data_IF_865273186372
#
_entry.id   IF_865273186372
#
_cell.length_a   1.000
_cell.length_b   1.000
_cell.length_c   1.000
_cell.angle_alpha   90.00
_cell.angle_beta   90.00
_cell.angle_gamma   90.00
#
_symmetry.space_group_name_H-M   'P 1'
#
loop_
_entity.id
_entity.type
_entity.pdbx_description
1 polymer ?
#
# COMPACT_ATOMS: atom_id res chain seq x y z
N UNK A 1 24.49 -25.00 -30.04
CA UNK A 1 23.62 -25.80 -29.13
C UNK A 1 24.09 -25.35 -27.64
N UNK A 2 25.15 -25.53 -27.41
CA UNK A 2 25.28 -24.99 -25.75
C UNK A 2 25.42 -23.76 -24.97
N UNK A 3 25.15 -22.49 -26.17
CA UNK A 3 24.32 -21.31 -25.30
C UNK A 3 23.24 -21.33 -24.74
N UNK A 4 22.59 -22.23 -25.74
CA UNK A 4 21.23 -22.15 -25.14
C UNK A 4 20.93 -23.31 -23.92
N UNK A 5 21.04 -24.30 -24.12
CA UNK A 5 21.08 -24.77 -22.92
C UNK A 5 21.73 -24.22 -21.69
N UNK A 6 22.76 -23.67 -21.66
CA UNK A 6 23.49 -22.74 -20.61
C UNK A 6 22.43 -21.38 -20.04
N UNK A 7 21.63 -21.02 -20.93
CA UNK A 7 20.49 -19.76 -20.58
C UNK A 7 19.33 -20.72 -20.01
N UNK A 8 19.04 -22.18 -20.78
CA UNK A 8 17.91 -23.12 -19.78
C UNK A 8 18.04 -23.39 -18.21
N UNK A 9 19.29 -23.09 -18.25
CA UNK A 9 20.11 -23.90 -16.72
C UNK A 9 19.56 -22.12 -16.15
N UNK A 10 20.23 -21.36 -16.68
CA UNK A 10 20.29 -20.22 -15.70
C UNK A 10 18.92 -19.11 -15.73
N UNK A 11 17.95 -19.75 -16.48
CA UNK A 11 16.77 -18.97 -16.31
C UNK A 11 15.88 -19.90 -15.37
N UNK A 12 16.22 -21.41 -15.22
CA UNK A 12 15.57 -22.46 -13.94
C UNK A 12 16.14 -22.24 -12.86
N UNK A 13 17.60 -21.34 -12.73
CA UNK A 13 17.83 -21.17 -11.31
C UNK A 13 17.50 -19.87 -10.91
N UNK A 14 17.28 -18.85 -12.18
CA UNK A 14 16.33 -18.04 -11.68
C UNK A 14 14.94 -18.06 -10.57
N UNK A 15 14.80 -18.65 -11.33
CA UNK A 15 12.71 -18.99 -11.39
C UNK A 15 12.72 -20.00 -9.95
N UNK A 16 13.89 -21.05 -9.33
CA UNK A 16 14.09 -21.20 -8.00
C UNK A 16 14.37 -20.31 -7.38
N UNK A 17 15.43 -19.40 -7.65
CA UNK A 17 15.67 -18.27 -6.38
C UNK A 17 14.58 -17.21 -6.55
N UNK A 18 14.29 -17.18 -7.54
CA UNK A 18 12.19 -16.00 -7.44
C UNK A 18 11.49 -17.42 -5.93
N UNK A 19 11.02 -18.06 -6.57
CA UNK A 19 10.69 -18.93 -5.60
C UNK A 19 10.93 -18.89 -4.15
N UNK A 20 11.93 -19.20 -4.36
CA UNK A 20 12.61 -19.00 -2.39
C UNK A 20 12.40 -17.82 -1.65
N UNK A 21 12.38 -16.88 -2.26
CA UNK A 21 12.35 -15.67 -2.16
C UNK A 21 10.92 -15.28 -1.50
N UNK A 22 10.32 -15.71 -2.43
CA UNK A 22 8.52 -15.21 -2.36
C UNK A 22 8.32 -16.19 -1.22
N UNK A 23 8.79 -17.04 -0.68
CA UNK A 23 7.99 -17.84 0.70
C UNK A 23 8.75 -17.56 1.93
N UNK A 24 9.91 -16.51 1.94
CA UNK A 24 10.40 -15.74 2.88
C UNK A 24 9.91 -14.48 2.93
N UNK A 25 9.68 -13.94 2.12
CA UNK A 25 8.44 -12.59 1.76
C UNK A 25 7.10 -12.97 2.98
N UNK A 26 6.05 -13.91 2.45
CA UNK A 26 5.62 -14.18 3.12
C UNK A 26 5.22 -14.58 4.55
N UNK A 27 6.58 -15.40 5.06
CA UNK A 27 7.17 -15.42 6.67
C UNK A 27 6.98 -14.01 6.91
N UNK A 28 8.19 -13.02 6.54
CA UNK A 28 7.99 -12.01 7.09
C UNK A 28 6.75 -10.91 7.29
N UNK A 29 5.93 -11.44 6.14
CA UNK A 29 4.57 -10.84 6.44
C UNK A 29 3.62 -10.94 7.21
N UNK A 30 3.56 -12.05 7.63
CA UNK A 30 2.83 -12.74 8.63
C UNK A 30 3.59 -12.09 10.00
N UNK A 31 4.67 -12.28 10.22
CA UNK A 31 5.56 -11.72 11.22
C UNK A 31 5.07 -9.86 11.73
N UNK A 32 5.03 -9.00 10.47
CA UNK A 32 4.45 -8.00 10.21
C UNK A 32 3.30 -7.94 10.90
N UNK A 33 1.67 -8.35 9.96
CA UNK A 33 0.69 -8.11 10.39
C UNK A 33 0.62 -8.75 11.85
N UNK A 34 1.04 -9.96 12.40
CA UNK A 34 0.83 -10.10 13.40
C UNK A 34 1.56 -8.75 14.59
N UNK A 35 2.48 -8.11 13.97
CA UNK A 35 3.09 -7.07 15.48
C UNK A 35 1.98 -6.06 15.02
N UNK A 36 1.71 -5.16 13.83
CA UNK A 36 0.84 -4.09 13.21
C UNK A 36 -0.65 -4.40 14.05
N UNK A 37 -0.92 -5.59 14.11
CA UNK A 37 -2.39 -5.83 14.65
C UNK A 37 -2.08 -5.16 16.46
N UNK A 38 -0.73 -5.94 17.22
CA UNK A 38 -0.59 -6.08 18.47
C UNK A 38 -0.53 -4.24 18.53
N UNK A 39 -0.16 -3.75 18.25
CA UNK A 39 0.52 -2.26 18.09
C UNK A 39 -1.05 -1.59 17.44
N UNK A 40 -2.08 -2.03 17.05
CA UNK A 40 -3.37 -1.23 16.54
C UNK A 40 -3.82 -1.46 18.25
N UNK A 41 -3.87 -2.79 18.36
CA UNK A 41 -4.50 -3.25 19.68
C UNK A 41 -4.14 -2.33 20.66
N UNK A 42 -2.92 -2.06 20.74
CA UNK A 42 -2.32 -1.08 22.08
C UNK A 42 -2.77 0.27 22.00
N UNK A 43 -2.66 1.07 20.95
CA UNK A 43 -3.23 2.41 20.96
C UNK A 43 -4.59 2.06 20.82
N UNK A 44 -5.52 1.93 20.74
CA UNK A 44 -7.35 1.45 20.30
C UNK A 44 -7.27 1.29 21.92
N UNK A 45 -6.44 0.80 23.42
CA UNK A 45 -6.53 0.75 23.93
C UNK A 45 -5.88 1.34 25.32
N UNK A 46 -5.19 2.58 24.97
CA UNK A 46 -5.03 3.98 24.94
C UNK A 46 -5.73 4.78 24.66
N UNK A 47 -7.42 4.82 24.03
CA UNK A 47 -8.06 5.32 23.46
C UNK A 47 -7.64 6.55 22.09
N UNK A 48 -6.63 6.04 21.38
CA UNK A 48 -5.82 6.62 20.54
C UNK A 48 -6.63 6.30 19.23
N UNK A 49 -5.93 7.43 18.21
CA UNK A 49 -7.25 7.39 17.09
C UNK A 49 -6.43 6.14 15.81
N UNK A 50 -6.73 5.34 15.60
CA UNK A 50 -6.34 3.87 15.27
C UNK A 50 -6.86 4.19 13.92
N UNK A 51 -7.42 5.13 13.16
CA UNK A 51 -7.86 4.82 11.61
C UNK A 51 -6.51 5.06 10.92
N UNK A 52 -5.11 5.82 11.37
CA UNK A 52 -3.85 5.74 10.46
C UNK A 52 -3.33 4.44 10.25
N UNK A 53 -2.99 3.52 11.55
CA UNK A 53 -2.94 1.80 11.58
C UNK A 53 -3.32 1.56 11.11
N UNK A 54 -4.68 1.25 10.69
CA UNK A 54 -5.46 0.49 10.22
C UNK A 54 -5.05 0.63 8.77
N UNK A 55 -5.23 1.98 8.40
CA UNK A 55 -5.07 2.07 6.63
C UNK A 55 -3.43 1.53 6.08
N UNK A 56 -2.58 2.11 7.47
CA UNK A 56 -1.24 1.45 6.71
C UNK A 56 -1.28 -0.04 6.94
N UNK A 57 -1.61 -0.53 7.93
CA UNK A 57 -1.71 -1.87 7.55
C UNK A 57 -2.00 -2.90 6.72
N UNK A 58 -3.49 -2.10 5.89
CA UNK A 58 -4.28 -2.77 5.03
C UNK A 58 -3.95 -2.42 3.65
N UNK A 59 -2.38 -1.29 3.42
CA UNK A 59 -2.16 -0.97 2.04
C UNK A 59 -1.44 -1.86 1.50
N UNK A 60 -0.47 -2.77 2.50
CA UNK A 60 0.16 -3.66 1.88
C UNK A 60 1.42 -3.31 1.17
N UNK A 61 2.33 -4.31 0.54
CA UNK A 61 3.70 -3.72 -0.10
C UNK A 61 3.47 -3.05 -1.85
N UNK A 62 4.15 -1.63 -1.28
CA UNK A 62 3.87 -1.16 -2.95
C UNK A 62 3.28 0.20 -2.30
N UNK A 63 2.30 0.23 -1.80
CA UNK A 63 1.42 1.46 -0.69
C UNK A 63 0.50 2.13 -2.51
N UNK A 64 0.18 1.33 -3.81
CA UNK A 64 -0.36 1.25 -4.46
C UNK A 64 -1.53 1.34 -4.45
N UNK A 65 -2.68 1.92 -5.89
CA UNK A 65 -4.16 1.66 -5.15
C UNK A 65 -5.09 0.39 -6.24
N UNK A 66 -3.68 -0.10 -7.08
CA UNK A 66 -3.94 -1.22 -8.12
C UNK A 66 -5.28 -2.41 -7.71
N UNK A 67 -4.99 -3.22 -8.40
CA UNK A 67 -5.47 -4.77 -8.01
C UNK A 67 -4.02 -5.22 -6.96
N UNK A 68 -4.82 -6.05 -5.76
CA UNK A 68 -3.61 -6.75 -5.56
C UNK A 68 -3.52 -8.12 -5.95
N UNK A 69 -1.43 -8.09 -6.56
CA UNK A 69 -1.34 -9.35 -7.38
C UNK A 69 -1.01 -10.23 -6.34
N UNK A 70 -1.53 -11.56 -6.34
CA UNK A 70 -1.95 -12.28 -4.79
C UNK A 70 -0.55 -13.39 -5.49
N UNK A 71 -0.42 -13.74 -7.01
CA UNK A 71 0.90 -14.37 -7.78
C UNK A 71 1.88 -14.02 -7.61
N UNK A 72 2.32 -12.61 -7.12
CA UNK A 72 3.37 -11.57 -6.95
C UNK A 72 3.42 -11.27 -5.56
N UNK A 73 3.10 -11.84 -4.86
CA UNK A 73 3.72 -11.71 -2.95
C UNK A 73 2.65 -10.81 -2.17
N UNK A 74 1.44 -10.45 -3.00
CA UNK A 74 0.11 -9.48 -2.70
C UNK A 74 0.95 -8.36 -2.91
N UNK A 75 1.87 -8.39 -3.91
CA UNK A 75 2.14 -6.11 -4.16
C UNK A 75 0.87 -5.70 -5.08
N UNK A 76 1.04 -4.41 -4.11
CA UNK A 76 -0.20 -3.39 -4.86
C UNK A 76 0.38 -2.66 -5.84
N UNK A 77 0.39 -2.49 -7.19
CA UNK A 77 1.05 -1.65 -7.84
C UNK A 77 0.24 -0.65 -8.00
N UNK A 78 1.21 0.36 -8.23
CA UNK A 78 0.98 2.04 -8.62
C UNK A 78 0.60 2.19 -9.96
N UNK A 79 -0.60 1.90 -11.13
CA UNK A 79 -0.68 2.48 -11.96
C UNK A 79 -0.40 3.97 -12.14
N UNK A 80 0.68 4.74 -12.18
CA UNK A 80 0.36 5.98 -12.82
C UNK A 80 -0.27 6.64 -14.28
N UNK A 81 -0.46 7.43 -14.51
CA UNK A 81 -0.90 8.09 -15.67
C UNK A 81 0.19 8.60 -16.62
N UNK A 82 0.25 8.57 -17.42
CA UNK A 82 1.06 9.18 -18.57
C UNK A 82 1.32 10.32 -18.63
N UNK A 83 0.31 11.03 -17.80
CA UNK A 83 0.14 13.03 -18.04
C UNK A 83 1.28 13.43 -17.24
N UNK A 84 1.17 14.96 -17.68
CA UNK A 84 2.17 15.72 -16.26
C UNK A 84 1.79 15.52 -15.20
N UNK A 85 1.02 15.16 -14.61
CA UNK A 85 0.56 15.69 -13.08
C UNK A 85 1.00 14.19 -12.00
N UNK A 86 1.41 13.27 -12.76
CA UNK A 86 2.25 12.24 -12.19
C UNK A 86 1.02 11.16 -10.93
N UNK A 87 -0.38 11.33 -11.25
CA UNK A 87 -1.29 10.94 -10.29
C UNK A 87 -1.56 9.10 -10.80
N UNK A 88 -1.86 8.69 -9.67
CA UNK A 88 -2.06 7.10 -9.60
C UNK A 88 -3.68 7.28 -10.51
N UNK A 89 -4.06 6.12 -11.68
CA UNK A 89 -5.50 5.87 -11.52
C UNK A 89 -5.57 4.63 -10.36
N UNK A 90 -7.21 4.80 -9.98
CA UNK A 90 -8.12 5.63 -11.17
C UNK A 90 -8.53 6.75 -9.97
N UNK A 91 -7.45 7.34 -9.47
CA UNK A 91 -7.63 8.71 -8.31
C UNK A 91 -7.55 9.92 -9.36
N UNK A 92 -8.31 10.13 -10.45
CA UNK A 92 -7.95 11.45 -10.56
C UNK A 92 -8.99 12.30 -10.30
N UNK A 93 -8.95 13.52 -9.38
CA UNK A 93 -9.17 14.22 -8.90
C UNK A 93 -9.22 15.21 -9.76
N UNK A 94 -10.67 15.39 -10.68
CA UNK A 94 -11.06 16.75 -10.89
C UNK A 94 -12.00 17.96 -10.36
N UNK A 95 -11.87 19.03 -11.52
CA UNK A 95 -13.33 20.19 -10.53
C UNK A 95 -15.06 19.48 -10.39
N UNK A 96 -14.88 18.71 -11.22
CA UNK A 96 -16.28 17.78 -11.41
C UNK A 96 -16.50 17.36 -10.13
N UNK A 97 -15.06 16.47 -9.12
CA UNK A 97 -15.37 15.70 -8.45
C UNK A 97 -15.38 16.77 -7.00
N UNK A 98 -15.38 17.74 -6.89
CA UNK A 98 -15.07 18.89 -5.91
C UNK A 98 -16.61 18.28 -4.87
N UNK A 99 -17.68 18.45 -5.52
CA UNK A 99 -19.07 18.72 -4.79
C UNK A 99 -18.86 17.34 -3.84
N UNK A 100 -18.39 16.23 -4.30
CA UNK A 100 -18.21 14.52 -3.67
C UNK A 100 -17.28 14.44 -2.74
N UNK A 101 -15.97 15.87 -3.00
CA UNK A 101 -14.85 15.73 -2.04
C UNK A 101 -15.35 16.89 -0.60
N UNK A 102 -16.06 17.66 -0.88
CA UNK A 102 -16.97 18.79 0.00
C UNK A 102 -17.96 18.53 0.96
N UNK A 103 -18.23 16.98 0.82
CA UNK A 103 -19.16 16.05 1.76
C UNK A 103 -17.99 16.21 2.55
N UNK A 104 -16.93 15.28 2.63
CA UNK A 104 -16.04 14.67 3.34
C UNK A 104 -14.88 15.42 3.86
N UNK A 105 -14.45 16.38 3.25
CA UNK A 105 -13.36 17.36 3.64
C UNK A 105 -14.24 18.40 4.54
N UNK A 106 -13.69 18.27 5.80
CA UNK A 106 -13.81 19.67 5.98
C UNK A 106 -12.97 20.86 5.40
N UNK A 107 -13.47 21.42 4.66
CA UNK A 107 -13.13 22.62 3.27
C UNK A 107 -12.43 23.78 4.68
N UNK A 108 -12.61 23.99 5.48
CA UNK A 108 -11.98 24.77 6.85
C UNK A 108 -10.84 24.50 7.39
N UNK A 109 -9.86 24.49 7.13
CA UNK A 109 -8.34 24.49 8.09
C UNK A 109 -8.50 24.41 9.24
N UNK A 110 -8.93 25.56 9.62
CA UNK A 110 -9.41 25.60 11.43
C UNK A 110 -10.36 25.35 12.13
N UNK A 111 -11.66 24.24 11.21
CA UNK A 111 -11.98 23.48 11.83
C UNK A 111 -11.79 22.37 11.85
N UNK A 112 -10.55 21.60 10.72
CA UNK A 112 -10.44 20.57 11.05
C UNK A 112 -8.95 20.27 12.08
N UNK A 113 -8.21 21.60 11.90
CA UNK A 113 -7.08 22.07 13.18
C UNK A 113 -7.77 21.59 14.56
N UNK A 114 -9.08 22.51 14.83
CA UNK A 114 -9.50 21.90 16.13
C UNK A 114 -9.98 20.68 16.45
N UNK A 115 -10.59 20.10 15.32
CA UNK A 115 -11.32 18.78 15.69
C UNK A 115 -9.68 17.40 15.73
N UNK A 116 -8.66 17.71 15.45
CA UNK A 116 -7.40 17.36 15.21
C UNK A 116 -6.79 17.81 16.46
N UNK A 117 -7.00 18.74 17.56
CA UNK A 117 -6.80 18.84 18.45
C UNK A 117 -5.31 19.75 18.69
N UNK A 118 -5.05 20.72 17.24
CA UNK A 118 -4.05 21.82 17.24
C UNK A 118 -4.93 23.53 17.69
N UNK A 119 -4.41 24.22 18.54
CA UNK A 119 -5.18 24.81 19.32
C UNK A 119 -4.17 26.12 19.38
N UNK A 120 -2.88 25.75 18.67
CA UNK A 120 -2.35 26.94 18.43
C UNK A 120 -2.13 28.00 16.99
#
# INVERSE_FOLDING_TARGET
AEKKAKALRNRAAELEHEQKGMALLDIEKQQFEKYAQQVIDAAAKKGRNVYPLIKAANQGIGGGRGPVFTEKGGIRPSYQVKDTSGVQLPNYKRSTTEAVKNIHDKCDIERSKKSLGFIW
#
